data_IF_601234911838
#
_entry.id   IF_601234911838
#
_cell.length_a   1.000
_cell.length_b   1.000
_cell.length_c   1.000
_cell.angle_alpha   90.00
_cell.angle_beta   90.00
_cell.angle_gamma   90.00
#
_symmetry.space_group_name_H-M   'P 1'
#
loop_
_entity.id
_entity.type
_entity.pdbx_description
1 polymer ?
#
# COMPACT_ATOMS: atom_id res chain seq x y z
N UNK A 1 -18.79 -10.17 -20.56
CA UNK A 1 -17.74 -10.23 -19.52
C UNK A 1 -17.34 -11.17 -18.94
N UNK A 2 -16.22 -11.02 -18.45
CA UNK A 2 -15.50 -12.28 -17.59
C UNK A 2 -15.56 -11.88 -16.40
N UNK A 3 -15.91 -12.50 -15.86
CA UNK A 3 -15.16 -11.79 -14.26
C UNK A 3 -13.99 -12.79 -13.88
N UNK A 4 -12.99 -12.29 -13.47
CA UNK A 4 -12.17 -13.01 -12.52
C UNK A 4 -11.87 -13.36 -11.09
N UNK A 5 -12.83 -12.45 -10.00
CA UNK A 5 -12.45 -12.44 -9.13
C UNK A 5 -13.85 -12.38 -8.70
N UNK A 6 -14.35 -13.44 -7.53
CA UNK A 6 -15.36 -13.52 -6.57
C UNK A 6 -15.34 -12.45 -5.22
N UNK A 7 -15.85 -11.74 -4.90
CA UNK A 7 -15.88 -11.37 -3.36
C UNK A 7 -16.31 -12.34 -2.57
N UNK A 8 -15.47 -12.89 -1.31
CA UNK A 8 -16.19 -13.96 -0.73
C UNK A 8 -16.38 -13.24 0.85
N UNK A 9 -17.74 -13.56 1.64
CA UNK A 9 -17.91 -12.74 2.66
C UNK A 9 -17.90 -13.68 3.67
N UNK A 10 -16.68 -14.21 4.66
CA UNK A 10 -17.40 -14.92 6.19
C UNK A 10 -17.33 -14.02 7.16
N UNK A 11 -18.32 -13.33 7.74
CA UNK A 11 -18.85 -12.77 8.84
C UNK A 11 -18.18 -11.85 8.52
N UNK A 12 -17.27 -11.20 9.24
CA UNK A 12 -16.82 -10.39 9.14
C UNK A 12 -15.37 -10.06 8.28
N UNK A 13 -15.35 -11.09 8.00
CA UNK A 13 -13.95 -11.09 6.78
C UNK A 13 -14.03 -11.09 5.60
N UNK A 14 -13.29 -10.68 4.29
CA UNK A 14 -13.61 -10.97 3.24
C UNK A 14 -12.09 -11.70 2.25
N UNK A 15 -12.22 -12.22 1.69
CA UNK A 15 -11.62 -12.71 0.43
C UNK A 15 -12.04 -12.77 -1.29
N UNK A 16 -11.08 -12.84 -1.79
CA UNK A 16 -11.20 -12.67 -3.23
C UNK A 16 -10.70 -14.14 -3.79
N UNK A 17 -11.55 -14.72 -4.62
CA UNK A 17 -11.35 -16.37 -5.20
C UNK A 17 -11.54 -15.82 -6.82
N UNK A 18 -10.92 -16.86 -7.63
CA UNK A 18 -11.12 -16.82 -8.96
C UNK A 18 -12.05 -17.89 -9.17
N UNK A 19 -12.69 -17.91 -10.55
CA UNK A 19 -13.78 -18.60 -11.03
C UNK A 19 -13.50 -20.25 -10.84
N UNK A 20 -12.30 -20.67 -10.73
CA UNK A 20 -11.74 -22.24 -10.36
C UNK A 20 -12.06 -22.22 -9.38
N UNK A 21 -12.35 -20.97 -7.78
CA UNK A 21 -11.95 -21.65 -6.89
C UNK A 21 -10.52 -21.32 -5.68
N UNK A 22 -9.93 -21.10 -6.86
CA UNK A 22 -8.42 -20.99 -6.38
C UNK A 22 -8.25 -19.43 -5.64
N UNK A 23 -7.53 -19.36 -3.87
CA UNK A 23 -7.66 -18.52 -3.71
C UNK A 23 -6.64 -17.51 -3.95
N UNK A 24 -7.39 -16.16 -4.26
CA UNK A 24 -6.40 -15.13 -4.61
C UNK A 24 -6.34 -14.16 -3.85
N UNK A 25 -6.50 -13.99 -2.36
CA UNK A 25 -6.62 -13.29 -1.50
C UNK A 25 -7.39 -14.12 -0.72
N UNK A 26 -6.89 -14.49 0.47
CA UNK A 26 -7.63 -15.21 1.58
C UNK A 26 -9.03 -14.40 2.37
N UNK A 27 -9.52 -15.00 2.86
CA UNK A 27 -10.68 -14.70 3.67
C UNK A 27 -10.03 -14.02 4.70
N UNK A 28 -9.43 -13.06 5.21
CA UNK A 28 -8.80 -12.89 6.13
C UNK A 28 -8.72 -10.84 6.77
N UNK A 29 -9.45 -10.76 5.87
CA UNK A 29 -9.19 -9.09 5.90
C UNK A 29 -10.80 -8.11 5.80
N UNK A 30 -11.17 -7.58 6.51
CA UNK A 30 -12.25 -7.10 7.29
C UNK A 30 -13.07 -5.75 5.88
N UNK A 31 -12.02 -6.16 4.73
CA UNK A 31 -12.60 -4.89 3.50
C UNK A 31 -12.06 -4.98 2.57
N UNK A 32 -11.99 -5.64 1.64
CA UNK A 32 -11.15 -5.09 0.28
C UNK A 32 -12.13 -4.26 -0.85
N UNK A 33 -11.31 -3.75 -1.37
CA UNK A 33 -11.65 -2.43 -2.14
C UNK A 33 -10.25 -2.86 -3.49
N UNK A 34 -11.29 -2.84 -4.33
CA UNK A 34 -10.55 -3.07 -6.15
C UNK A 34 -10.39 -1.55 -6.45
N UNK A 35 -8.99 -1.37 -6.88
CA UNK A 35 -8.84 0.28 -7.48
C UNK A 35 -7.94 -0.40 -8.58
N UNK A 36 -8.04 0.29 -9.98
CA UNK A 36 -7.09 -0.60 -10.55
C UNK A 36 -7.05 -1.91 -11.10
N UNK A 37 -5.83 -2.32 -10.98
CA UNK A 37 -5.42 -3.37 -11.18
C UNK A 37 -4.90 -4.19 -9.88
N UNK A 38 -5.68 -3.43 -8.72
CA UNK A 38 -5.09 -3.95 -7.30
C UNK A 38 -5.75 -3.85 -6.41
N UNK A 39 -5.65 -4.50 -5.81
CA UNK A 39 -6.52 -4.48 -4.18
C UNK A 39 -6.23 -3.87 -2.96
N UNK A 40 -6.61 -2.58 -2.20
CA UNK A 40 -6.66 -2.10 -0.98
C UNK A 40 -7.08 -2.88 0.12
N UNK A 41 -6.59 -3.72 1.11
CA UNK A 41 -7.22 -4.94 1.87
C UNK A 41 -6.74 -3.97 3.07
N UNK A 42 -8.11 -4.56 3.87
CA UNK A 42 -8.03 -3.84 5.13
C UNK A 42 -8.32 -4.71 6.47
N UNK A 43 -7.68 -4.46 7.56
CA UNK A 43 -7.80 -5.53 8.71
C UNK A 43 -7.21 -4.65 9.88
N UNK A 44 -8.71 -4.31 10.56
CA UNK A 44 -8.80 -3.99 11.97
C UNK A 44 -7.94 -2.57 11.96
N UNK A 45 -8.58 -1.73 10.91
CA UNK A 45 -7.93 -0.18 10.62
C UNK A 45 -6.65 -0.60 10.24
N UNK A 46 -5.86 -0.97 9.51
CA UNK A 46 -4.63 -1.07 9.28
C UNK A 46 -4.34 -1.54 7.22
N UNK A 47 -4.27 -1.12 6.48
CA UNK A 47 -3.84 -1.09 5.24
C UNK A 47 -3.18 -1.77 4.65
N UNK A 48 -3.19 -2.25 3.05
CA UNK A 48 -2.16 -2.70 2.59
C UNK A 48 -2.66 -3.13 0.96
N UNK A 49 -1.74 -3.23 0.55
CA UNK A 49 -1.96 -3.32 -0.90
C UNK A 49 -1.56 -4.50 -1.61
N UNK A 50 -2.60 -5.04 -2.41
CA UNK A 50 -2.61 -6.87 -2.90
C UNK A 50 -2.06 -6.71 -4.42
N UNK A 51 -1.56 -7.36 -4.98
CA UNK A 51 -2.02 -7.29 -6.85
C UNK A 51 -2.94 -7.81 -7.25
N UNK A 52 -2.88 -8.54 -8.65
CA UNK A 52 -4.32 -9.36 -9.11
C UNK A 52 -4.02 -10.61 -8.74
N UNK A 53 -3.22 -10.74 -8.35
CA UNK A 53 -2.33 -12.30 -8.67
C UNK A 53 -2.54 -12.70 -7.24
N UNK A 54 -2.47 -11.77 -5.91
CA UNK A 54 -2.78 -12.34 -4.88
C UNK A 54 -1.67 -12.17 -4.08
N UNK A 55 -0.16 -10.97 -4.69
CA UNK A 55 0.84 -11.22 -4.28
C UNK A 55 0.81 -9.84 -3.73
N UNK A 56 1.36 -9.51 -2.28
CA UNK A 56 1.69 -8.16 -1.29
C UNK A 56 2.80 -7.21 -2.43
N UNK A 57 2.21 -6.07 -2.50
CA UNK A 57 2.54 -4.72 -3.06
C UNK A 57 3.24 -4.28 -1.62
N UNK A 58 2.47 -3.80 -0.60
CA UNK A 58 2.41 -3.24 0.11
C UNK A 58 1.88 -4.02 1.40
N UNK A 59 2.56 -4.29 2.41
CA UNK A 59 1.92 -5.33 4.03
C UNK A 59 0.67 -4.27 4.37
N UNK A 60 -0.06 -5.31 5.22
CA UNK A 60 -1.12 -4.77 5.44
C UNK A 60 -0.64 -4.40 6.92
N UNK A 61 -0.28 -3.12 7.06
CA UNK A 61 0.05 -2.66 8.36
C UNK A 61 0.72 -1.48 9.06
N UNK A 62 -0.04 -0.45 7.49
CA UNK A 62 -0.05 0.75 7.83
C UNK A 62 -1.17 1.50 8.21
N UNK A 63 -1.39 2.59 8.74
CA UNK A 63 -2.77 3.14 8.81
C UNK A 63 -3.19 4.10 7.74
N UNK A 64 -2.57 4.71 6.98
CA UNK A 64 -2.78 5.17 5.57
C UNK A 64 -1.83 5.13 4.51
N UNK A 65 -2.85 4.65 3.55
CA UNK A 65 -2.03 4.42 2.11
C UNK A 65 -3.06 5.09 0.85
N UNK A 66 -1.87 6.29 0.78
CA UNK A 66 -2.77 7.21 -0.61
C UNK A 66 -1.40 7.02 -1.52
N UNK A 67 -2.22 7.06 -3.39
CA UNK A 67 -1.80 7.04 -4.23
C UNK A 67 -1.63 8.45 -5.50
N UNK A 68 -0.62 8.59 -5.27
CA UNK A 68 -0.03 9.90 -5.87
C UNK A 68 1.22 9.98 -6.71
N UNK A 69 0.67 10.14 -8.15
CA UNK A 69 1.81 10.83 -8.73
C UNK A 69 2.85 9.29 -8.91
N UNK A 70 2.45 8.27 -8.55
CA UNK A 70 3.03 6.85 -9.37
C UNK A 70 3.33 5.89 -8.31
N UNK A 71 2.96 6.68 -7.09
CA UNK A 71 3.85 6.22 -5.67
C UNK A 71 2.84 5.77 -5.15
N UNK A 72 3.03 5.18 -3.66
CA UNK A 72 1.99 4.97 -2.81
C UNK A 72 2.60 6.09 -1.54
N UNK A 73 2.11 6.76 -0.53
CA UNK A 73 2.60 7.45 0.17
C UNK A 73 1.72 6.49 1.41
N UNK A 74 2.63 6.10 2.78
CA UNK A 74 1.90 5.65 3.35
C UNK A 74 2.34 5.73 4.64
N UNK A 75 1.58 5.96 5.77
CA UNK A 75 2.00 6.16 7.11
C UNK A 75 1.57 5.20 8.05
N UNK A 76 2.52 4.51 9.23
CA UNK A 76 2.07 4.39 10.52
C UNK A 76 2.11 5.05 11.57
N UNK A 77 2.10 4.83 12.98
CA UNK A 77 2.39 5.09 14.36
C UNK A 77 3.63 6.68 14.18
N UNK A 78 2.95 7.54 13.24
CA UNK A 78 2.97 8.95 13.05
C UNK A 78 4.01 9.13 12.21
N UNK A 79 4.48 8.10 11.16
CA UNK A 79 5.98 7.91 10.88
C UNK A 79 5.55 8.20 9.19
N UNK A 80 6.06 8.35 8.64
CA UNK A 80 5.65 8.38 7.12
C UNK A 80 6.82 8.03 5.91
N UNK A 81 6.66 6.61 4.70
CA UNK A 81 6.85 6.52 3.92
C UNK A 81 6.58 6.51 2.53
N UNK A 82 7.35 6.19 1.66
CA UNK A 82 6.83 5.78 0.13
C UNK A 82 6.94 4.83 -0.07
N UNK A 83 6.57 4.04 -1.22
CA UNK A 83 6.40 2.96 -2.08
C UNK A 83 6.09 2.91 -3.39
N UNK A 84 6.99 2.01 -4.74
CA UNK A 84 6.36 2.10 -5.86
C UNK A 84 5.54 1.33 -5.69
N UNK A 85 4.90 1.75 -7.11
CA UNK A 85 3.74 0.57 -7.49
C UNK A 85 4.09 -0.91 -7.48
N UNK A 86 5.45 -1.57 -7.23
CA UNK A 86 5.92 -2.64 -7.55
C UNK A 86 5.89 -3.33 -5.97
N UNK A 87 5.83 -2.60 -5.41
CA UNK A 87 6.11 -2.89 -3.46
C UNK A 87 7.55 -2.52 -3.27
N UNK A 88 8.18 -1.72 -3.45
CA UNK A 88 9.59 -1.44 -3.31
C UNK A 88 9.57 -0.38 -2.74
N UNK A 89 10.33 0.02 -1.66
CA UNK A 89 10.70 1.09 -0.89
C UNK A 89 11.39 2.19 -1.73
N UNK A 90 10.99 3.22 -1.36
CA UNK A 90 11.93 3.98 -2.13
C UNK A 90 12.21 4.85 -1.04
N UNK A 91 11.25 5.26 -0.13
CA UNK A 91 11.32 5.57 1.09
C UNK A 91 10.83 5.03 2.35
N UNK A 92 11.55 4.24 3.75
CA UNK A 92 11.24 3.64 4.73
C UNK A 92 10.53 4.58 5.36
N UNK A 93 8.87 4.11 6.34
CA UNK A 93 8.29 4.72 6.69
C UNK A 93 9.09 4.98 8.00
N UNK A 94 10.07 5.64 8.14
CA UNK A 94 10.44 6.45 9.64
C UNK A 94 10.69 8.22 9.48
N UNK A 95 10.03 8.40 8.68
CA UNK A 95 10.15 10.06 8.59
C UNK A 95 9.25 10.75 9.06
N UNK A 96 9.39 11.75 10.24
CA UNK A 96 8.13 12.71 10.57
C UNK A 96 7.50 13.72 9.56
N UNK A 97 7.96 13.53 8.86
CA UNK A 97 7.08 14.32 7.41
C UNK A 97 8.43 14.23 5.96
N UNK A 98 7.32 13.95 5.12
CA UNK A 98 7.49 13.95 3.74
C UNK A 98 6.97 14.94 2.82
N UNK A 99 7.59 15.84 2.04
CA UNK A 99 6.78 16.61 1.14
C UNK A 99 7.83 16.36 -0.34
N UNK A 100 6.68 16.41 -1.09
CA UNK A 100 7.77 16.21 -2.63
C UNK A 100 7.60 17.66 -3.43
N UNK A 101 8.74 17.78 -3.44
CA UNK A 101 9.25 19.01 -3.89
C UNK A 101 9.96 18.94 -5.27
N UNK A 102 9.23 18.94 -6.85
CA UNK A 102 9.28 18.79 -7.95
C UNK A 102 10.43 17.41 -8.10
N UNK A 103 11.32 16.85 -8.47
CA UNK A 103 12.14 15.51 -8.69
C UNK A 103 12.76 15.22 -7.21
N UNK A 104 12.42 15.80 -6.29
CA UNK A 104 12.84 15.36 -5.15
C UNK A 104 12.24 15.22 -3.62
N UNK A 105 12.48 14.76 -2.57
CA UNK A 105 11.43 14.88 -1.47
C UNK A 105 12.47 15.22 -0.34
N UNK A 106 11.75 16.16 0.11
CA UNK A 106 11.96 16.82 1.50
C UNK A 106 11.69 15.97 2.85
N UNK A 107 12.77 15.17 2.75
CA UNK A 107 12.26 14.63 4.75
C UNK A 107 12.31 14.85 5.47
N UNK A 108 11.86 14.72 6.43
CA UNK A 108 12.20 15.61 8.18
C UNK A 108 12.32 14.20 9.26
N UNK A 109 13.52 14.05 9.90
CA UNK A 109 13.22 12.94 11.45
C UNK A 109 13.92 13.94 12.39
N UNK A 110 13.12 13.73 13.59
CA UNK A 110 13.85 14.00 14.76
C UNK A 110 14.41 15.14 14.81
N UNK A 111 13.82 16.30 13.82
CA UNK A 111 13.96 18.08 13.37
C UNK A 111 15.53 17.85 12.84
N UNK A 112 15.63 16.81 11.91
CA UNK A 112 16.67 17.19 10.97
C UNK A 112 15.65 16.81 9.66
N UNK A 113 17.11 17.59 8.44
CA UNK A 113 15.85 17.29 7.21
C UNK A 113 16.72 17.15 6.36
N UNK A 114 16.45 16.50 5.09
CA UNK A 114 17.43 15.95 4.22
C UNK A 114 16.48 15.99 2.93
N UNK A 115 17.31 15.83 1.51
CA UNK A 115 16.74 15.68 0.85
C UNK A 115 17.09 14.33 -0.10
N UNK A 116 16.24 13.70 -0.77
CA UNK A 116 16.15 12.63 -1.57
C UNK A 116 15.55 12.51 -3.08
N UNK A 117 16.34 12.03 -3.44
CA UNK A 117 15.66 11.96 -5.11
C UNK A 117 14.42 10.92 -5.05
N UNK A 118 13.50 10.91 -6.19
CA UNK A 118 12.49 10.31 -6.70
C UNK A 118 12.85 8.96 -6.65
N UNK A 119 14.30 8.39 -6.62
CA UNK A 119 14.46 6.66 -6.41
C UNK A 119 14.68 6.57 -4.83
N UNK A 120 15.15 7.26 -4.07
CA UNK A 120 15.03 6.99 -2.73
C UNK A 120 16.67 7.19 -2.51
N UNK A 121 17.58 7.58 -3.22
CA UNK A 121 18.90 7.97 -2.82
C UNK A 121 18.91 9.52 -2.69
N UNK A 122 19.80 9.72 -1.40
CA UNK A 122 20.53 10.69 -0.73
C UNK A 122 20.99 11.90 -1.59
N UNK A 123 20.57 12.99 -1.33
CA UNK A 123 21.39 13.69 -2.33
C UNK A 123 22.20 14.48 -1.88
#
# INVERSE_FOLDING_TARGET
MQRQCLLCDKGKYQGIYNLYGSVIIPTQYTSIYKEGGKYLVENDSLKGIVNAYGSTVIPCKYNTIEYEDGVYYVSAGGKYGIYNTYGSTILPCRYSSIRKEGRQYLVENNGLQGIVNTYGSTI
#
